data_IF_123656966713
#
_entry.id   IF_123656966713
#
_cell.length_a   1.000
_cell.length_b   1.000
_cell.length_c   1.000
_cell.angle_alpha   90.00
_cell.angle_beta   90.00
_cell.angle_gamma   90.00
#
_symmetry.space_group_name_H-M   'P 1'
#
loop_
_entity.id
_entity.type
_entity.pdbx_description
1 polymer ?
#
# COMPACT_ATOMS: atom_id res chain seq x y z
N UNK A 1 8.93 17.76 8.54
CA UNK A 1 7.60 18.40 7.59
C UNK A 1 7.20 16.64 7.27
N UNK A 2 6.27 16.22 6.84
CA UNK A 2 5.26 15.02 6.79
C UNK A 2 5.42 14.94 5.15
N UNK A 3 5.41 14.12 4.63
CA UNK A 3 5.43 13.91 2.76
C UNK A 3 4.20 12.88 2.64
N UNK A 4 3.14 14.04 2.05
CA UNK A 4 1.75 13.05 1.92
C UNK A 4 1.89 12.93 0.07
N UNK A 5 1.86 11.77 -0.03
CA UNK A 5 1.92 11.41 -1.15
C UNK A 5 0.76 10.05 -1.58
N UNK A 6 0.40 9.62 -2.98
CA UNK A 6 -0.42 8.90 -2.97
C UNK A 6 0.26 8.19 -4.18
N UNK A 7 -0.22 6.96 -4.58
CA UNK A 7 -0.09 6.41 -5.49
C UNK A 7 -1.64 5.57 -6.41
N UNK A 8 -1.76 5.11 -7.51
CA UNK A 8 -2.29 4.68 -7.90
C UNK A 8 -2.04 4.22 -9.45
N UNK A 9 -3.22 2.66 -9.76
CA UNK A 9 -2.60 2.26 -10.98
C UNK A 9 -3.53 2.75 -12.40
N UNK A 10 -3.46 3.25 -13.35
CA UNK A 10 -3.48 3.44 -14.74
C UNK A 10 -4.27 2.80 -15.27
N UNK A 11 -5.78 3.53 -15.64
CA UNK A 11 -6.92 3.04 -15.82
C UNK A 11 -6.34 2.40 -17.67
N UNK A 12 -5.33 3.01 -18.00
CA UNK A 12 -4.99 2.40 -19.45
C UNK A 12 -4.35 1.60 -19.56
N UNK A 13 -3.44 1.48 -18.60
CA UNK A 13 -1.96 0.07 -19.11
C UNK A 13 -2.00 -0.33 -17.60
N UNK A 14 -2.22 -1.66 -17.98
CA UNK A 14 -1.81 -2.37 -17.02
C UNK A 14 -0.72 -2.22 -16.43
N UNK A 15 -0.02 -2.45 -14.78
CA UNK A 15 0.47 -2.37 -14.73
C UNK A 15 1.76 -1.03 -14.84
N UNK A 16 0.90 -0.07 -14.95
CA UNK A 16 1.26 1.01 -14.61
C UNK A 16 1.04 1.98 -13.41
N UNK A 17 1.78 2.51 -12.40
CA UNK A 17 1.52 2.86 -11.51
C UNK A 17 1.95 4.18 -11.50
N UNK A 18 1.16 5.39 -10.70
CA UNK A 18 1.04 7.17 -10.62
C UNK A 18 1.71 7.35 -9.59
N UNK A 19 2.57 8.18 -8.59
CA UNK A 19 2.94 8.54 -7.62
C UNK A 19 2.89 9.75 -7.83
N UNK A 20 1.90 10.67 -6.97
CA UNK A 20 1.66 12.04 -6.53
C UNK A 20 0.63 12.72 -5.83
N UNK A 21 0.29 13.79 -6.18
CA UNK A 21 -1.00 14.23 -5.64
C UNK A 21 -1.87 13.79 -5.60
N UNK A 22 -3.16 13.45 -4.84
CA UNK A 22 -4.60 12.79 -5.31
C UNK A 22 -5.65 14.00 -5.84
N UNK A 23 -6.14 13.91 -6.67
CA UNK A 23 -7.18 14.85 -7.35
C UNK A 23 -8.57 13.96 -7.71
N UNK A 24 -9.46 14.60 -7.29
CA UNK A 24 -11.00 14.30 -8.02
C UNK A 24 -11.84 15.10 -8.74
N UNK A 25 -12.08 14.89 -9.71
CA UNK A 25 -12.64 15.95 -10.94
C UNK A 25 -13.66 16.58 -9.89
N UNK A 26 -14.45 17.48 -10.51
CA UNK A 26 -15.53 18.22 -10.13
C UNK A 26 -16.36 17.51 -9.33
N UNK A 27 -17.16 16.71 -10.53
CA UNK A 27 -18.17 16.02 -10.26
C UNK A 27 -17.86 14.56 -9.32
N UNK A 28 -16.80 14.43 -8.63
CA UNK A 28 -15.80 12.92 -8.27
C UNK A 28 -16.51 11.67 -8.85
N UNK A 29 -16.57 11.76 -10.55
CA UNK A 29 -16.79 10.47 -10.97
C UNK A 29 -15.38 9.70 -11.54
N UNK A 30 -14.76 11.00 -11.53
CA UNK A 30 -12.93 10.31 -12.09
C UNK A 30 -11.90 10.43 -10.74
N UNK A 31 -10.80 9.81 -10.48
CA UNK A 31 -9.92 9.94 -9.67
C UNK A 31 -8.65 9.96 -10.66
N UNK A 32 -7.88 11.01 -10.44
CA UNK A 32 -6.65 11.26 -10.66
C UNK A 32 -4.90 11.43 -9.77
N UNK A 33 -3.96 10.52 -10.28
CA UNK A 33 -2.90 11.10 -9.32
C UNK A 33 -1.84 12.28 -10.69
N UNK A 34 -2.21 13.27 -10.02
CA UNK A 34 -1.54 14.69 -10.67
C UNK A 34 -2.02 14.71 -12.23
N UNK A 35 -2.01 14.41 -13.11
CA UNK A 35 -2.73 14.63 -14.46
C UNK A 35 -3.29 13.25 -15.25
N UNK A 36 -2.68 11.84 -14.33
CA UNK A 36 -3.38 10.68 -14.81
C UNK A 36 -4.47 10.03 -14.40
N UNK A 37 -5.43 9.82 -14.98
CA UNK A 37 -6.65 9.08 -14.37
C UNK A 37 -6.38 7.64 -13.68
N UNK A 38 -6.84 6.95 -12.59
CA UNK A 38 -6.30 5.99 -12.06
C UNK A 38 -7.56 5.31 -11.45
N UNK A 39 -7.39 3.89 -10.99
CA UNK A 39 -8.30 3.27 -10.90
C UNK A 39 -8.73 3.51 -9.52
N UNK A 40 -9.70 3.88 -8.87
CA UNK A 40 -10.07 4.76 -7.49
C UNK A 40 -9.87 3.53 -6.77
N UNK A 41 -10.14 2.38 -6.69
CA UNK A 41 -10.20 1.38 -5.85
C UNK A 41 -8.74 1.03 -5.33
N UNK A 42 -7.81 1.37 -6.34
CA UNK A 42 -6.01 1.04 -5.93
C UNK A 42 -5.36 2.08 -5.36
N UNK A 43 -6.12 3.76 -5.04
CA UNK A 43 -4.94 4.45 -4.42
C UNK A 43 -4.95 4.25 -3.21
N UNK A 44 -3.94 4.15 -2.82
CA UNK A 44 -3.13 4.17 -1.27
C UNK A 44 -2.12 5.07 -1.08
N UNK A 45 -2.25 5.84 -0.02
CA UNK A 45 -1.37 6.46 0.77
C UNK A 45 0.35 6.01 1.28
N UNK A 46 1.09 7.07 0.89
CA UNK A 46 2.59 6.76 1.25
C UNK A 46 2.77 6.88 2.84
N UNK A 47 2.81 5.72 3.34
CA UNK A 47 2.57 5.61 4.99
C UNK A 47 3.54 6.59 5.61
N UNK A 48 4.83 6.99 4.84
CA UNK A 48 5.70 7.79 5.64
C UNK A 48 7.01 6.80 6.21
N UNK A 49 6.84 5.20 5.92
CA UNK A 49 8.05 4.23 6.06
C UNK A 49 8.23 4.07 4.83
N UNK A 50 9.35 3.22 4.93
CA UNK A 50 10.47 2.61 4.17
C UNK A 50 11.03 1.31 4.63
N UNK A 51 10.57 0.44 3.61
CA UNK A 51 11.48 -0.68 3.82
C UNK A 51 13.09 -0.97 3.99
N UNK A 52 13.66 -2.23 4.56
CA UNK A 52 15.37 -2.38 4.58
C UNK A 52 15.79 -2.21 3.47
N UNK A 53 15.26 -1.87 2.36
CA UNK A 53 16.30 -1.58 1.14
C UNK A 53 15.52 0.17 0.64
N UNK A 54 14.86 0.73 1.55
CA UNK A 54 14.80 1.76 1.15
C UNK A 54 13.56 2.61 0.36
N UNK A 55 12.95 1.41 -0.08
CA UNK A 55 12.04 1.02 -0.69
C UNK A 55 10.21 1.95 -0.10
N UNK A 56 9.92 2.70 -0.64
CA UNK A 56 8.35 3.64 0.31
C UNK A 56 7.49 2.69 0.79
N UNK A 57 7.35 2.49 1.63
CA UNK A 57 5.65 1.85 2.08
C UNK A 57 4.27 2.59 1.60
N UNK A 58 3.57 1.74 0.98
CA UNK A 58 2.11 2.44 0.87
C UNK A 58 1.22 1.51 1.06
N UNK A 59 -0.27 2.34 1.36
CA UNK A 59 -1.21 1.37 1.46
C UNK A 59 -1.53 0.01 0.56
N UNK A 60 -1.59 -1.03 1.10
CA UNK A 60 -2.08 -1.98 0.40
C UNK A 60 -0.84 -2.58 -0.42
N UNK A 61 0.58 -2.30 -0.04
CA UNK A 61 1.45 -2.84 -0.37
C UNK A 61 1.46 -4.04 0.93
N UNK A 62 2.12 -5.46 0.15
CA UNK A 62 2.72 -6.85 1.05
C UNK A 62 3.94 -6.90 1.52
N UNK A 63 4.30 -6.63 2.43
CA UNK A 63 5.61 -7.07 2.97
C UNK A 63 6.07 -8.51 3.93
N UNK A 64 7.34 -8.49 3.42
CA UNK A 64 8.20 -9.59 4.49
C UNK A 64 8.60 -9.15 5.27
N UNK A 65 7.76 -9.33 6.48
CA UNK A 65 8.56 -8.95 7.94
C UNK A 65 8.86 -10.22 8.97
N UNK A 66 10.43 -10.31 8.13
CA UNK A 66 10.46 -11.53 9.36
C UNK A 66 10.67 -12.82 9.03
N UNK A 67 9.54 -12.97 7.61
CA UNK A 67 9.00 -14.41 7.53
C UNK A 67 7.89 -14.10 7.49
N UNK A 68 6.56 -13.32 7.76
CA UNK A 68 5.38 -13.10 8.37
C UNK A 68 5.05 -11.71 6.97
N UNK A 69 4.05 -12.70 6.20
CA UNK A 69 3.47 -11.82 5.38
C UNK A 69 2.47 -10.85 5.98
N UNK A 70 2.61 -9.80 5.70
CA UNK A 70 1.88 -8.52 6.14
C UNK A 70 1.07 -7.41 5.35
N UNK A 71 -0.37 -7.30 5.06
CA UNK A 71 -0.52 -6.56 4.54
C UNK A 71 -0.73 -4.96 5.22
N UNK A 72 -0.46 -4.17 4.73
CA UNK A 72 -0.36 -2.62 5.35
C UNK A 72 -1.96 -1.97 4.65
N UNK A 73 -2.93 -1.68 5.76
CA UNK A 73 -4.07 -1.29 5.62
C UNK A 73 -4.07 -0.18 6.15
N UNK A 74 -5.15 0.69 6.01
CA UNK A 74 -5.56 2.18 6.52
C UNK A 74 -6.46 1.91 7.34
N UNK A 75 -6.70 1.60 9.10
CA UNK A 75 -7.70 0.95 10.01
C UNK A 75 -7.81 2.08 10.77
N UNK A 76 -9.19 2.09 10.90
CA UNK A 76 -9.70 3.12 12.05
C UNK A 76 -8.67 4.61 12.44
N UNK A 77 -8.63 4.92 11.45
CA UNK A 77 -7.21 6.50 10.60
C UNK A 77 -6.19 6.41 10.92
N UNK A 78 -5.58 4.95 11.02
CA UNK A 78 -4.29 4.69 11.62
C UNK A 78 -3.46 3.51 10.39
N UNK A 79 -2.33 3.50 9.90
CA UNK A 79 -2.08 2.40 9.20
C UNK A 79 -1.75 1.50 9.82
N UNK A 80 -2.35 0.42 9.11
CA UNK A 80 -2.05 -0.67 10.25
C UNK A 80 -1.45 -2.15 9.20
N UNK A 81 -0.51 -2.94 10.58
CA UNK A 81 -0.14 -3.85 9.59
C UNK A 81 -0.66 -5.41 9.95
N UNK A 82 -1.18 -5.82 9.18
CA UNK A 82 -1.70 -7.17 8.94
C UNK A 82 -1.36 -8.15 9.03
N UNK A 83 -0.71 -9.28 9.76
CA UNK A 83 0.02 -10.83 9.44
C UNK A 83 -1.63 -11.01 8.87
N UNK A 84 -0.76 -12.03 7.42
CA UNK A 84 -1.55 -12.42 6.66
C UNK A 84 -2.74 -11.35 6.12
N UNK A 85 -2.91 -10.38 6.05
CA UNK A 85 -4.16 -9.60 5.88
C UNK A 85 -5.25 -9.60 7.04
N UNK A 86 -5.00 -10.36 7.74
CA UNK A 86 -6.43 -11.09 9.13
C UNK A 86 -6.25 -9.45 10.49
N UNK A 87 -7.62 -9.17 10.09
CA UNK A 87 -7.98 -7.89 10.99
C UNK A 87 -7.03 -8.34 12.44
N UNK A 88 -7.52 -9.32 12.73
CA UNK A 88 -7.65 -9.52 14.33
C UNK A 88 -6.17 -10.53 14.62
N UNK A 89 -4.98 -9.62 13.74
CA UNK A 89 -3.77 -10.16 13.75
C UNK A 89 -2.61 -9.15 13.32
N UNK A 90 -3.12 -8.35 14.21
CA UNK A 90 -2.25 -6.47 13.90
C UNK A 90 -1.46 -6.93 14.79
N UNK A 91 -0.52 -6.62 13.50
CA UNK A 91 1.03 -6.14 14.32
C UNK A 91 1.41 -4.78 14.87
N UNK A 92 1.76 -5.13 16.45
CA UNK A 92 1.12 -3.51 17.44
C UNK A 92 2.70 -3.44 17.71
N UNK A 93 2.52 -1.74 17.84
CA UNK A 93 3.89 -1.41 18.65
C UNK A 93 4.59 -1.19 17.51
N UNK A 94 5.86 -0.78 17.93
CA UNK A 94 6.97 -0.36 16.92
C UNK A 94 8.03 -0.59 15.53
N UNK A 95 6.79 -0.93 14.63
CA UNK A 95 7.66 -1.90 13.67
C UNK A 95 8.06 -0.99 13.09
N UNK A 96 9.82 -1.67 13.38
CA UNK A 96 10.95 -1.07 12.36
C UNK A 96 10.75 -1.76 11.19
N UNK A 97 10.26 -0.98 10.10
CA UNK A 97 10.14 -1.73 8.79
C UNK A 97 11.14 -1.35 8.13
N UNK A 98 12.11 -0.13 8.67
CA UNK A 98 13.70 0.07 7.84
C UNK A 98 14.58 -0.89 8.17
N UNK A 99 14.31 -1.78 9.39
CA UNK A 99 15.60 -2.80 9.53
C UNK A 99 14.69 -4.29 9.06
N UNK A 100 13.05 -4.56 9.11
CA UNK A 100 12.89 -6.13 8.76
C UNK A 100 12.12 -6.13 7.87
N UNK A 101 11.25 -5.33 7.50
CA UNK A 101 10.30 -5.45 6.38
C UNK A 101 11.03 -4.99 4.78
N UNK A 102 9.82 -5.96 3.67
CA UNK A 102 10.64 -5.55 2.59
C UNK A 102 9.29 -5.54 1.64
N UNK A 103 9.01 -4.46 1.15
CA UNK A 103 8.11 -4.68 -0.23
C UNK A 103 8.14 -6.05 -0.71
N UNK A 104 7.17 -6.53 -1.00
CA UNK A 104 7.13 -7.98 -2.14
C UNK A 104 6.04 -7.99 -3.14
N UNK A 105 4.97 -6.94 -2.47
CA UNK A 105 4.11 -7.09 -3.94
C UNK A 105 2.99 -6.45 -3.53
N UNK A 106 1.38 -6.37 -3.93
CA UNK A 106 0.46 -5.37 -3.92
C UNK A 106 -0.27 -5.97 -3.40
N UNK A 107 -1.46 -5.79 -3.03
CA UNK A 107 -3.17 -6.79 -2.63
C UNK A 107 -3.62 -6.31 -4.31
N UNK A 108 -3.09 -5.92 -5.18
CA UNK A 108 -4.22 -5.45 -6.18
C UNK A 108 -3.74 -6.17 -7.55
N UNK A 109 -2.10 -6.48 -7.20
CA UNK A 109 -1.68 -7.43 -8.36
C UNK A 109 -1.19 -8.59 -7.72
N UNK A 110 -0.82 -9.00 -6.43
CA UNK A 110 -0.58 -9.78 -5.73
C UNK A 110 -1.12 -10.45 -4.94
N UNK A 111 -2.95 -10.58 -5.19
CA UNK A 111 -3.20 -11.19 -3.66
C UNK A 111 -3.29 -12.26 -3.27
N UNK A 112 -2.60 -13.26 -4.10
CA UNK A 112 -2.27 -14.61 -3.61
C UNK A 112 -1.14 -14.81 -3.04
N UNK A 113 0.01 -14.30 -2.84
CA UNK A 113 0.86 -14.08 -1.86
C UNK A 113 -0.03 -14.04 -0.55
N UNK A 114 -0.51 -13.29 0.00
CA UNK A 114 -1.39 -13.95 1.39
C UNK A 114 -2.35 -15.14 1.42
N UNK A 115 -2.19 -15.06 0.51
CA UNK A 115 -2.89 -16.82 0.88
C UNK A 115 -2.64 -17.79 0.55
N UNK A 116 -0.81 -17.80 -0.21
CA UNK A 116 -0.14 -18.64 -0.23
C UNK A 116 0.45 -18.97 0.92
N UNK A 117 0.91 -18.52 1.82
CA UNK A 117 1.08 -18.75 3.05
C UNK A 117 0.62 -19.50 3.70
N UNK A 118 -0.36 -20.14 3.62
CA UNK A 118 -1.43 -21.43 3.70
C UNK A 118 -1.48 -22.67 3.70
N UNK A 119 -0.18 -22.92 2.61
CA UNK A 119 0.19 -24.11 2.19
C UNK A 119 0.35 -24.94 3.05
#
# INVERSE_FOLDING_TARGET
>A
MRTIKFRGKSILVNNIWFYGDLIHSADKKKTFIVLNEVLPETVGQFTGLYDCEGKEIFEGDILDFNGIKVEVRFVRGVFTFLANGNLDEELCGDCRTDLFAKVIGNVYENPDILKGGKK
#
